data_IF_266701986887
#
_entry.id   IF_266701986887
#
_cell.length_a   1.000
_cell.length_b   1.000
_cell.length_c   1.000
_cell.angle_alpha   90.00
_cell.angle_beta   90.00
_cell.angle_gamma   90.00
#
_symmetry.space_group_name_H-M   'P 1'
#
loop_
_entity.id
_entity.type
_entity.pdbx_description
1 polymer ?
#
# COMPACT_ATOMS: atom_id res chain seq x y z
N UNK A 1 -33.39 48.77 3.87
CA UNK A 1 -34.04 47.37 3.89
C UNK A 1 -32.86 46.04 3.37
N UNK A 2 -32.26 45.78 4.02
CA UNK A 2 -31.84 44.47 4.12
C UNK A 2 -30.88 43.30 3.20
N UNK A 3 -30.49 43.74 2.37
CA UNK A 3 -29.34 43.58 1.42
C UNK A 3 -27.86 43.47 0.96
N UNK A 4 -27.01 44.51 2.04
CA UNK A 4 -26.08 45.28 1.76
C UNK A 4 -25.35 44.02 3.23
N UNK A 5 -26.35 44.08 4.37
CA UNK A 5 -25.29 43.06 5.17
C UNK A 5 -25.61 41.89 5.12
N UNK A 6 -25.82 40.97 4.49
CA UNK A 6 -25.70 39.69 4.28
C UNK A 6 -24.50 39.27 3.47
N UNK A 7 -23.47 40.06 2.94
CA UNK A 7 -22.25 39.70 1.98
C UNK A 7 -21.21 40.05 2.71
N UNK A 8 -21.12 40.99 3.99
CA UNK A 8 -19.69 41.41 4.54
C UNK A 8 -19.71 39.64 5.50
N UNK A 9 -20.55 38.69 6.03
CA UNK A 9 -20.50 37.82 6.87
C UNK A 9 -20.04 36.75 5.89
N UNK A 10 -20.08 36.78 4.88
CA UNK A 10 -19.59 35.51 3.53
C UNK A 10 -18.05 35.60 3.53
N UNK A 11 -17.39 36.40 3.44
CA UNK A 11 -15.89 35.96 3.08
C UNK A 11 -15.63 36.09 4.02
N UNK A 12 -15.73 37.06 5.63
CA UNK A 12 -14.91 35.99 6.88
C UNK A 12 -15.36 34.94 7.07
N UNK A 13 -16.47 34.55 6.95
CA UNK A 13 -16.94 32.97 7.54
C UNK A 13 -16.15 32.23 6.47
N UNK A 14 -15.78 32.18 4.86
CA UNK A 14 -14.94 31.48 3.84
C UNK A 14 -13.49 31.65 4.40
N UNK A 15 -13.32 32.74 5.05
CA UNK A 15 -11.67 33.39 5.36
C UNK A 15 -11.42 31.78 6.58
N UNK A 16 -12.52 32.07 7.82
CA UNK A 16 -12.37 31.24 8.68
C UNK A 16 -12.75 29.62 8.90
N UNK A 17 -13.67 29.05 7.44
CA UNK A 17 -13.44 27.65 7.56
C UNK A 17 -12.01 27.32 6.30
N UNK A 18 -11.53 28.15 5.60
CA UNK A 18 -10.30 27.46 4.70
C UNK A 18 -8.90 27.88 5.91
N UNK A 19 -9.22 28.82 6.71
CA UNK A 19 -8.31 28.62 7.84
C UNK A 19 -8.16 27.27 8.74
N UNK A 20 -9.50 26.68 8.86
CA UNK A 20 -9.10 25.37 9.84
C UNK A 20 -9.07 24.23 8.79
N UNK A 21 -9.10 24.51 7.26
CA UNK A 21 -8.89 23.28 6.43
C UNK A 21 -7.37 23.39 5.98
N UNK A 22 -6.61 24.19 6.31
CA UNK A 22 -4.81 24.24 5.74
C UNK A 22 -4.56 23.93 6.50
N UNK A 23 -4.96 23.27 7.75
CA UNK A 23 -4.54 22.08 8.74
C UNK A 23 -4.46 21.01 8.55
N UNK A 24 -5.02 20.26 7.68
CA UNK A 24 -5.17 18.96 7.07
C UNK A 24 -4.73 18.88 6.05
N UNK A 25 -3.20 18.66 5.46
CA UNK A 25 -2.60 17.56 4.52
C UNK A 25 -0.99 17.78 5.64
N UNK A 26 -0.96 17.45 6.50
CA UNK A 26 1.00 16.62 6.52
C UNK A 26 0.34 15.67 7.24
N UNK A 27 -0.35 14.44 6.54
CA UNK A 27 0.19 12.87 7.10
C UNK A 27 1.52 12.97 7.58
N UNK A 28 2.39 13.20 8.31
CA UNK A 28 3.35 12.54 8.90
C UNK A 28 3.61 11.11 8.61
N UNK A 29 3.85 10.40 7.78
CA UNK A 29 4.03 9.15 7.57
C UNK A 29 5.44 9.28 8.55
N UNK A 30 5.11 8.23 9.62
CA UNK A 30 6.19 8.11 10.67
C UNK A 30 7.17 7.25 9.63
N UNK A 31 8.28 7.73 9.25
CA UNK A 31 9.25 7.10 7.86
C UNK A 31 9.97 5.88 8.83
N UNK A 32 10.23 5.76 10.22
CA UNK A 32 10.90 4.84 10.81
C UNK A 32 10.13 3.97 11.30
N UNK A 33 9.17 3.31 11.15
CA UNK A 33 8.98 1.88 11.54
C UNK A 33 10.62 1.13 11.09
N UNK A 34 11.58 0.94 12.57
CA UNK A 34 12.69 1.19 12.12
C UNK A 34 12.69 -0.76 11.74
N UNK A 35 11.57 -1.61 11.12
CA UNK A 35 11.69 -2.72 10.91
C UNK A 35 10.82 -2.41 9.00
N UNK A 36 10.62 -1.58 8.84
CA UNK A 36 10.07 -1.00 7.75
C UNK A 36 11.20 -1.24 6.60
N UNK A 37 11.63 -2.17 5.73
CA UNK A 37 12.65 -2.05 4.46
C UNK A 37 12.13 -0.95 3.81
N UNK A 38 12.53 -0.82 2.70
CA UNK A 38 12.16 0.51 1.62
C UNK A 38 11.65 -0.88 0.22
N UNK A 39 10.33 0.03 -0.16
CA UNK A 39 9.81 -0.74 -1.05
C UNK A 39 10.15 -1.31 -2.48
N UNK A 40 11.03 -2.30 -2.23
CA UNK A 40 11.57 -2.92 -3.16
C UNK A 40 11.42 -4.37 -4.02
N UNK A 41 11.25 -4.37 -5.22
CA UNK A 41 10.48 -5.39 -5.60
C UNK A 41 11.53 -5.89 -6.78
N UNK A 42 12.12 -7.17 -6.90
CA UNK A 42 12.49 -8.49 -7.58
C UNK A 42 12.06 -9.73 -8.55
N UNK A 43 12.10 -9.55 -10.04
CA UNK A 43 11.15 -11.07 -10.10
C UNK A 43 11.92 -11.64 -10.31
N UNK A 44 11.93 -13.37 -9.73
CA UNK A 44 12.18 -14.48 -10.01
C UNK A 44 12.13 -15.03 -11.62
N UNK A 45 13.31 -16.13 -11.97
CA UNK A 45 13.03 -16.45 -13.11
C UNK A 45 12.18 -17.38 -13.45
N UNK A 46 11.26 -18.12 -11.80
CA UNK A 46 10.30 -18.70 -12.47
C UNK A 46 8.67 -17.72 -12.33
N UNK A 47 8.98 -16.35 -12.56
CA UNK A 47 7.96 -14.86 -13.02
C UNK A 47 7.40 -14.77 -11.49
N UNK A 48 7.71 -15.14 -10.20
CA UNK A 48 7.26 -14.63 -9.46
C UNK A 48 7.54 -13.60 -8.95
N UNK A 49 7.62 -12.99 -7.69
CA UNK A 49 7.85 -11.66 -7.16
C UNK A 49 8.25 -11.95 -5.88
N UNK A 50 9.52 -11.23 -5.87
CA UNK A 50 10.03 -11.45 -3.91
C UNK A 50 10.26 -9.16 -3.33
N UNK A 51 10.33 -9.26 -2.41
CA UNK A 51 10.21 -8.16 -1.42
C UNK A 51 11.47 -8.54 -0.57
N UNK A 52 11.63 -7.12 -0.13
CA UNK A 52 12.95 -7.27 0.92
C UNK A 52 11.79 -7.78 2.02
N UNK A 53 12.82 -8.39 3.16
CA UNK A 53 12.33 -9.12 4.70
C UNK A 53 13.17 -8.35 5.70
N UNK A 54 12.04 -7.86 6.47
CA UNK A 54 12.75 -7.07 7.37
C UNK A 54 13.36 -7.86 8.15
N UNK A 55 13.25 -8.97 8.75
CA UNK A 55 14.12 -10.24 9.41
C UNK A 55 15.37 -10.15 8.90
N UNK A 56 15.59 -10.50 7.41
CA UNK A 56 16.70 -10.42 7.01
C UNK A 56 17.75 -9.24 6.71
N UNK A 57 17.88 -8.09 7.33
CA UNK A 57 18.60 -7.45 7.34
C UNK A 57 17.88 -6.25 6.10
N UNK A 58 16.74 -6.27 5.85
CA UNK A 58 16.47 -6.00 4.14
C UNK A 58 16.72 -6.42 3.10
N UNK A 59 16.97 -7.70 3.25
CA UNK A 59 18.06 -8.28 1.84
C UNK A 59 16.29 -9.03 1.31
N UNK A 60 16.29 -9.51 -0.17
CA UNK A 60 15.45 -10.22 -0.60
C UNK A 60 15.28 -11.15 -0.07
N UNK A 61 13.81 -12.05 -0.04
CA UNK A 61 13.70 -13.23 0.24
C UNK A 61 14.02 -14.43 -0.98
N UNK A 62 14.94 -15.30 -0.74
CA UNK A 62 15.03 -16.31 -1.95
C UNK A 62 13.97 -16.72 -2.72
N UNK A 63 14.29 -16.64 -4.20
CA UNK A 63 13.33 -17.02 -4.97
C UNK A 63 13.08 -18.98 -5.01
N UNK A 64 12.26 -19.06 -3.99
CA UNK A 64 11.67 -20.37 -3.79
C UNK A 64 11.19 -20.97 -5.65
N UNK A 65 11.88 -21.69 -6.23
CA UNK A 65 10.92 -22.81 -7.52
C UNK A 65 10.40 -23.21 -7.19
N UNK A 66 9.34 -23.13 -7.08
CA UNK A 66 8.20 -23.91 -6.64
C UNK A 66 7.80 -25.02 -7.77
N UNK A 67 8.84 -25.88 -7.29
CA UNK A 67 8.19 -27.21 -8.73
C UNK A 67 6.98 -27.24 -9.05
N UNK A 68 6.90 -27.37 -10.86
CA UNK A 68 5.51 -27.45 -10.89
C UNK A 68 4.59 -28.38 -9.73
N UNK A 69 3.28 -27.46 -9.53
CA UNK A 69 2.86 -28.45 -8.58
C UNK A 69 2.08 -28.58 -9.84
N UNK A 70 2.68 -30.15 -9.96
CA UNK A 70 1.65 -31.43 -10.78
C UNK A 70 0.31 -31.49 -10.12
N UNK A 71 -0.51 -30.47 -10.60
CA UNK A 71 -2.15 -31.22 -10.06
C UNK A 71 -2.41 -32.52 -10.45
N UNK A 72 -2.14 -33.43 -10.66
CA UNK A 72 -2.05 -34.85 -11.33
C UNK A 72 -1.20 -35.70 -10.10
N UNK A 73 -0.99 -35.59 -8.81
CA UNK A 73 -0.86 -36.57 -8.21
C UNK A 73 -1.47 -36.30 -6.87
N UNK A 74 -3.45 -36.15 -7.23
CA UNK A 74 -4.03 -36.80 -6.30
C UNK A 74 -5.43 -36.78 -6.68
N UNK A 75 -5.89 -37.28 -7.88
CA UNK A 75 -7.34 -37.50 -8.52
C UNK A 75 -7.23 -38.12 -9.73
N UNK A 76 -7.27 -39.10 -9.78
CA UNK A 76 -7.65 -40.60 -10.68
C UNK A 76 -7.31 -40.23 -11.96
N UNK A 77 -6.51 -41.61 -11.63
CA UNK A 77 -6.07 -42.75 -13.34
C UNK A 77 -6.26 -44.12 -12.48
N UNK A 78 -7.63 -44.54 -12.12
CA UNK A 78 -7.89 -45.72 -12.26
C UNK A 78 -7.21 -46.78 -13.29
N UNK A 79 -7.27 -48.03 -12.64
CA UNK A 79 -7.56 -49.27 -13.11
C UNK A 79 -6.80 -49.48 -14.64
N UNK A 80 -5.97 -50.28 -14.71
CA UNK A 80 -6.14 -51.38 -15.72
C UNK A 80 -4.92 -52.05 -15.97
N UNK A 81 -4.19 -53.58 -15.64
CA UNK A 81 -3.91 -54.39 -15.40
C UNK A 81 -3.75 -55.58 -15.02
#
# INVERSE_FOLDING_TARGET
>A
MMVLASFRLNIAMLFFLFAEISAWRSVIIPEDNPQACNWDIRMCVDGTWVYRAADRHCDFEECVIKAPLDKRLRSDETSTN
#
